data_IF_239576857109
#
_entry.id   IF_239576857109
#
_cell.length_a   1.000
_cell.length_b   1.000
_cell.length_c   1.000
_cell.angle_alpha   90.00
_cell.angle_beta   90.00
_cell.angle_gamma   90.00
#
_symmetry.space_group_name_H-M   'P 1'
#
loop_
_entity.id
_entity.type
_entity.pdbx_description
1 polymer ?
#
# COMPACT_ATOMS: atom_id res chain seq x y z
N UNK A 1 21.56 40.12 -13.11
CA UNK A 1 21.26 39.34 -14.63
C UNK A 1 19.88 39.85 -14.77
N UNK A 2 19.76 40.45 -15.97
CA UNK A 2 18.39 41.22 -16.62
C UNK A 2 17.31 40.28 -16.48
N UNK A 3 16.06 40.57 -15.94
CA UNK A 3 14.70 40.46 -16.38
C UNK A 3 14.40 41.00 -18.07
N UNK A 4 14.00 40.35 -18.90
CA UNK A 4 13.62 41.18 -19.50
C UNK A 4 11.91 40.97 -19.86
N UNK A 5 11.37 41.99 -19.95
CA UNK A 5 9.82 42.33 -19.45
C UNK A 5 9.68 42.95 -20.59
N UNK A 6 9.61 42.44 -22.05
CA UNK A 6 9.21 42.85 -23.56
C UNK A 6 7.76 44.06 -23.35
N UNK A 7 7.69 44.99 -22.80
CA UNK A 7 6.95 45.47 -23.16
C UNK A 7 6.28 46.45 -23.79
N UNK A 8 6.08 46.06 -25.21
CA UNK A 8 5.90 46.86 -26.40
C UNK A 8 5.13 48.33 -26.40
N UNK A 9 5.50 49.79 -26.72
CA UNK A 9 4.70 50.98 -26.68
C UNK A 9 3.48 51.35 -27.42
N UNK A 10 3.16 51.61 -26.89
CA UNK A 10 2.02 52.46 -27.33
C UNK A 10 2.08 53.65 -28.12
N UNK A 11 1.93 53.85 -29.62
CA UNK A 11 2.14 54.82 -30.24
C UNK A 11 1.35 56.14 -29.48
N UNK A 12 1.80 56.91 -29.40
CA UNK A 12 1.89 58.29 -29.46
C UNK A 12 1.54 59.38 -29.86
N UNK A 13 0.55 60.06 -29.98
CA UNK A 13 -0.07 60.86 -31.07
C UNK A 13 0.42 62.03 -31.40
N UNK A 14 1.88 62.26 -32.56
CA UNK A 14 2.03 63.44 -33.13
C UNK A 14 1.23 64.26 -33.86
N UNK A 15 0.59 65.37 -33.08
CA UNK A 15 -0.20 66.55 -33.77
C UNK A 15 1.37 67.50 -34.60
N UNK A 16 0.98 67.62 -35.65
CA UNK A 16 1.67 68.48 -36.91
C UNK A 16 0.14 69.05 -37.45
N UNK A 17 0.20 70.57 -36.94
CA UNK A 17 -0.93 71.14 -37.37
C UNK A 17 -0.21 71.78 -39.17
N UNK A 18 -1.20 72.23 -39.87
CA UNK A 18 -1.13 72.82 -40.91
C UNK A 18 -0.84 72.46 -42.30
N UNK A 19 -1.61 71.63 -43.18
CA UNK A 19 -1.42 72.32 -44.18
C UNK A 19 -2.74 71.07 -44.84
N UNK A 20 -4.08 71.95 -44.97
CA UNK A 20 -4.94 71.77 -45.19
C UNK A 20 -4.85 71.84 -47.07
N UNK A 21 -4.92 70.19 -46.83
CA UNK A 21 -5.10 69.71 -48.83
C UNK A 21 -6.67 69.00 -48.36
N UNK A 22 -7.60 69.61 -48.76
CA UNK A 22 -8.86 68.88 -48.64
C UNK A 22 -8.82 68.41 -50.36
N UNK A 23 -8.99 67.09 -49.74
CA UNK A 23 -8.44 65.62 -51.30
C UNK A 23 -10.03 65.97 -51.73
N UNK A 24 -9.74 66.51 -52.65
CA UNK A 24 -11.13 66.41 -53.29
C UNK A 24 -11.93 65.42 -53.53
N UNK A 25 -13.20 65.39 -53.12
CA UNK A 25 -14.02 64.32 -53.15
C UNK A 25 -13.97 63.85 -54.73
N UNK A 26 -13.45 62.45 -54.77
CA UNK A 26 -13.14 62.04 -56.40
C UNK A 26 -14.22 60.84 -56.21
N UNK A 27 -15.40 60.90 -56.41
CA UNK A 27 -16.18 59.99 -57.00
C UNK A 27 -16.89 59.50 -56.15
N UNK A 28 -18.00 60.32 -56.09
CA UNK A 28 -19.70 59.43 -55.78
C UNK A 28 -19.63 58.12 -56.33
N UNK A 29 -19.62 57.23 -55.55
CA UNK A 29 -19.65 55.53 -56.28
C UNK A 29 -21.39 56.31 -55.98
N UNK A 30 -22.04 55.73 -56.81
CA UNK A 30 -23.43 55.72 -57.09
C UNK A 30 -23.99 55.11 -56.02
N UNK A 31 -24.38 55.97 -54.79
CA UNK A 31 -25.01 55.47 -53.76
C UNK A 31 -26.13 54.28 -54.14
N UNK A 32 -25.50 52.91 -53.77
CA UNK A 32 -26.24 51.53 -54.15
C UNK A 32 -27.52 52.12 -53.98
N UNK A 33 -28.25 51.73 -54.73
CA UNK A 33 -29.85 52.39 -54.75
C UNK A 33 -30.37 50.98 -54.24
N UNK A 34 -30.48 50.47 -53.00
CA UNK A 34 -30.95 49.52 -52.40
C UNK A 34 -32.33 49.27 -52.85
N UNK A 35 -32.89 48.62 -53.36
CA UNK A 35 -33.88 48.36 -54.05
C UNK A 35 -34.70 47.33 -53.19
N UNK A 36 -35.84 47.80 -52.48
CA UNK A 36 -36.73 47.03 -51.50
C UNK A 36 -36.35 45.47 -51.73
N UNK A 37 -36.61 45.06 -53.22
CA UNK A 37 -36.35 43.70 -53.02
C UNK A 37 -35.01 43.21 -52.81
N UNK A 38 -33.64 43.80 -53.12
CA UNK A 38 -32.39 43.26 -52.65
C UNK A 38 -32.31 43.37 -51.04
N UNK A 39 -32.78 44.63 -50.24
CA UNK A 39 -32.76 44.93 -48.97
C UNK A 39 -33.43 43.64 -48.16
N UNK A 40 -34.63 43.28 -48.66
CA UNK A 40 -35.74 42.06 -48.02
C UNK A 40 -34.62 40.71 -47.96
N UNK A 41 -34.25 40.58 -49.61
CA UNK A 41 -33.39 39.23 -49.64
C UNK A 41 -32.12 39.07 -48.74
N UNK A 42 -31.49 40.19 -48.82
CA UNK A 42 -30.45 40.41 -47.34
C UNK A 42 -30.48 39.91 -46.16
N UNK A 43 -31.76 40.49 -46.19
CA UNK A 43 -32.60 40.52 -44.21
C UNK A 43 -32.53 39.02 -44.61
N UNK A 44 -33.19 37.92 -45.58
CA UNK A 44 -33.46 36.66 -45.39
C UNK A 44 -32.37 35.70 -45.27
N UNK A 45 -31.27 36.18 -45.91
CA UNK A 45 -29.98 35.36 -45.88
C UNK A 45 -29.31 35.58 -44.55
N UNK A 46 -29.42 36.87 -44.01
CA UNK A 46 -28.51 37.02 -42.67
C UNK A 46 -29.37 36.28 -41.87
N UNK A 47 -31.08 36.18 -41.41
CA UNK A 47 -31.34 35.29 -40.96
C UNK A 47 -31.13 34.10 -40.94
N UNK A 48 -31.10 33.54 -42.08
CA UNK A 48 -31.15 32.19 -42.55
C UNK A 48 -29.23 31.97 -41.57
N UNK A 49 -28.75 32.57 -42.15
CA UNK A 49 -26.85 33.05 -41.61
C UNK A 49 -27.17 32.51 -39.98
N UNK A 50 -27.66 33.78 -39.29
CA UNK A 50 -27.55 33.76 -38.07
C UNK A 50 -28.89 32.64 -36.95
N UNK A 51 -29.55 31.85 -37.94
CA UNK A 51 -30.48 30.78 -37.71
C UNK A 51 -29.08 29.67 -37.71
N UNK A 52 -28.43 29.54 -38.63
CA UNK A 52 -27.52 28.41 -38.87
C UNK A 52 -26.12 28.25 -37.74
N UNK A 53 -26.02 29.71 -37.62
CA UNK A 53 -24.94 29.77 -36.32
C UNK A 53 -25.58 29.69 -35.09
N UNK A 54 -26.94 30.29 -34.78
CA UNK A 54 -27.13 29.94 -33.54
C UNK A 54 -27.63 28.35 -32.96
N UNK A 55 -28.01 27.16 -33.87
CA UNK A 55 -27.92 26.08 -34.13
C UNK A 55 -26.85 25.10 -34.18
N UNK A 56 -25.90 25.60 -34.71
CA UNK A 56 -24.22 25.48 -34.93
C UNK A 56 -23.80 25.52 -33.38
N UNK A 57 -23.92 26.60 -32.49
CA UNK A 57 -23.53 27.07 -31.51
C UNK A 57 -23.77 26.36 -30.07
N UNK A 58 -25.65 25.96 -30.59
CA UNK A 58 -26.34 24.93 -29.54
C UNK A 58 -25.53 23.36 -29.43
N UNK A 59 -25.33 23.23 -30.58
CA UNK A 59 -24.77 21.76 -31.01
C UNK A 59 -23.57 21.66 -30.31
N UNK A 60 -22.60 22.84 -30.33
CA UNK A 60 -21.25 22.77 -29.60
C UNK A 60 -21.34 22.94 -28.49
N UNK A 61 -22.32 23.38 -27.95
CA UNK A 61 -22.13 23.60 -26.26
C UNK A 61 -23.21 22.33 -25.55
N UNK A 62 -24.44 21.76 -26.53
CA UNK A 62 -24.20 20.45 -25.89
C UNK A 62 -23.44 18.94 -26.01
N UNK A 63 -22.63 19.48 -27.30
CA UNK A 63 -21.81 18.41 -27.52
C UNK A 63 -20.13 18.78 -26.31
N UNK A 64 -20.25 19.69 -26.00
CA UNK A 64 -19.01 20.39 -24.75
C UNK A 64 -19.57 19.72 -23.68
N UNK A 65 -20.85 20.14 -23.24
CA UNK A 65 -21.59 19.56 -22.28
C UNK A 65 -21.32 18.19 -22.14
N UNK A 66 -21.30 17.27 -22.81
CA UNK A 66 -21.45 15.54 -22.91
C UNK A 66 -20.12 14.96 -22.78
N UNK A 67 -19.23 15.99 -23.61
CA UNK A 67 -17.59 15.79 -23.07
C UNK A 67 -17.40 15.92 -21.73
N UNK A 68 -17.70 17.02 -21.65
CA UNK A 68 -17.09 17.39 -19.48
C UNK A 68 -17.80 16.21 -19.09
N UNK A 69 -18.56 15.93 -18.75
CA UNK A 69 -19.53 14.71 -18.35
C UNK A 69 -19.21 13.54 -18.90
N UNK A 70 -18.85 13.08 -19.81
CA UNK A 70 -17.80 11.73 -20.29
C UNK A 70 -16.90 11.83 -19.51
N UNK A 71 -15.93 12.99 -19.59
CA UNK A 71 -14.54 12.79 -18.50
C UNK A 71 -14.86 13.26 -17.28
N UNK A 72 -15.76 13.46 -16.90
CA UNK A 72 -16.19 13.71 -15.00
C UNK A 72 -16.67 12.08 -14.67
N UNK A 73 -17.06 11.43 -15.47
CA UNK A 73 -17.84 9.98 -15.12
C UNK A 73 -16.29 9.19 -15.06
N UNK A 74 -15.51 9.53 -16.51
CA UNK A 74 -14.50 8.40 -16.30
C UNK A 74 -13.69 8.97 -15.38
N UNK A 75 -13.14 10.26 -14.75
CA UNK A 75 -12.37 10.52 -13.95
C UNK A 75 -13.34 9.87 -12.15
N UNK A 76 -14.17 9.50 -11.90
CA UNK A 76 -15.06 9.34 -10.89
C UNK A 76 -13.93 7.97 -10.87
N UNK A 77 -14.78 7.10 -12.58
CA UNK A 77 -14.63 5.52 -12.46
C UNK A 77 -12.85 5.08 -11.80
N UNK A 78 -12.20 6.22 -12.79
CA UNK A 78 -10.94 6.10 -12.19
C UNK A 78 -10.27 5.88 -10.93
N UNK A 79 -11.07 6.71 -10.06
CA UNK A 79 -10.94 7.40 -8.29
C UNK A 79 -11.43 6.01 -7.87
N UNK A 80 -12.28 5.89 -7.88
CA UNK A 80 -12.94 4.59 -7.26
C UNK A 80 -12.24 3.00 -7.54
N UNK A 81 -11.29 2.89 -8.80
CA UNK A 81 -10.94 2.17 -8.90
C UNK A 81 -9.19 1.93 -8.00
N UNK A 82 -8.93 2.94 -7.76
CA UNK A 82 -7.53 3.83 -7.41
C UNK A 82 -7.63 3.87 -5.66
N UNK A 83 -9.01 3.98 -5.20
CA UNK A 83 -9.25 3.70 -3.73
C UNK A 83 -9.13 2.35 -3.84
N UNK A 84 -10.17 1.44 -4.17
CA UNK A 84 -10.17 0.09 -3.95
C UNK A 84 -8.82 -0.67 -4.28
N UNK A 85 -8.50 -0.18 -5.10
CA UNK A 85 -6.46 -1.03 -4.96
C UNK A 85 -5.83 -0.45 -4.26
N UNK A 86 -5.86 0.69 -3.88
CA UNK A 86 -5.24 1.11 -2.18
C UNK A 86 -5.68 0.44 -1.24
N UNK A 87 -7.30 -0.19 -1.00
CA UNK A 87 -7.78 -0.45 0.02
C UNK A 87 -7.10 -1.77 0.65
N UNK A 88 -6.97 -2.74 -1.02
CA UNK A 88 -6.77 -3.78 -1.03
C UNK A 88 -5.34 -4.09 -0.97
N UNK A 89 -4.32 -2.99 -1.30
CA UNK A 89 -2.93 -2.81 -0.93
C UNK A 89 -2.44 -3.06 0.69
N UNK A 90 -3.37 -2.15 0.91
CA UNK A 90 -2.99 -1.59 2.64
C UNK A 90 -3.79 -2.92 3.50
N UNK A 91 -4.63 -3.59 3.14
CA UNK A 91 -5.05 -4.41 3.70
C UNK A 91 -3.99 -5.85 3.59
N UNK A 92 -3.60 -6.12 2.95
CA UNK A 92 -2.50 -7.07 2.16
C UNK A 92 -1.02 -6.86 2.86
N UNK A 93 -0.69 -5.42 3.21
CA UNK A 93 0.62 -5.01 3.63
C UNK A 93 1.07 -5.48 4.85
N UNK A 94 0.21 -5.52 6.00
CA UNK A 94 0.28 -6.24 7.60
C UNK A 94 0.17 -8.33 7.49
N UNK A 95 -0.90 -8.76 6.44
CA UNK A 95 -0.42 -9.89 5.93
C UNK A 95 0.71 -10.56 5.56
N UNK A 96 1.72 -9.49 4.97
CA UNK A 96 3.10 -9.87 4.02
C UNK A 96 3.77 -9.62 5.34
N UNK A 97 3.70 -8.31 6.38
CA UNK A 97 4.50 -8.47 7.34
C UNK A 97 4.71 -9.70 8.06
N UNK A 98 3.38 -10.37 8.73
CA UNK A 98 3.12 -11.58 9.41
C UNK A 98 3.47 -12.83 8.56
N UNK A 99 3.35 -12.74 7.03
CA UNK A 99 3.93 -14.19 6.54
C UNK A 99 5.39 -13.63 6.80
N UNK A 100 6.61 -12.81 6.05
CA UNK A 100 7.66 -12.74 6.59
C UNK A 100 8.19 -12.76 8.10
N UNK A 101 7.39 -12.23 9.36
CA UNK A 101 7.54 -12.46 10.26
C UNK A 101 7.97 -14.38 10.72
N UNK A 102 7.08 -15.23 10.40
CA UNK A 102 6.67 -16.17 10.55
C UNK A 102 7.77 -17.62 9.85
N UNK A 103 7.73 -16.86 8.72
CA UNK A 103 8.73 -17.83 7.52
C UNK A 103 10.12 -17.31 8.38
N UNK A 104 10.56 -15.98 8.53
CA UNK A 104 12.03 -15.81 9.75
C UNK A 104 11.61 -16.83 11.21
N UNK A 105 10.52 -16.50 11.71
CA UNK A 105 10.64 -17.33 13.20
C UNK A 105 11.12 -19.02 12.18
N UNK A 106 10.58 -19.42 11.01
CA UNK A 106 10.21 -21.12 10.82
C UNK A 106 11.52 -21.23 10.34
N UNK A 107 12.24 -20.22 9.71
CA UNK A 107 13.96 -20.86 8.99
C UNK A 107 14.89 -20.80 10.67
N UNK A 108 14.57 -19.83 11.46
CA UNK A 108 15.36 -20.14 12.65
C UNK A 108 15.42 -20.84 13.61
N UNK A 109 14.02 -21.47 13.91
CA UNK A 109 13.73 -22.97 14.23
C UNK A 109 14.23 -23.56 13.98
N UNK A 110 13.96 -23.87 12.42
CA UNK A 110 14.59 -25.05 11.15
C UNK A 110 16.25 -25.05 11.39
N UNK A 111 16.74 -23.74 11.48
CA UNK A 111 18.43 -24.12 11.85
C UNK A 111 18.26 -24.45 13.41
N UNK A 112 18.24 -24.08 14.36
CA UNK A 112 17.93 -24.75 15.57
C UNK A 112 17.72 -26.33 15.77
N UNK A 113 17.21 -26.93 14.93
CA UNK A 113 16.26 -28.10 14.82
C UNK A 113 17.64 -28.91 14.16
N UNK A 114 18.49 -28.20 13.21
CA UNK A 114 19.35 -28.63 12.28
C UNK A 114 20.58 -29.06 13.33
N UNK A 115 20.72 -27.76 13.82
CA UNK A 115 22.10 -27.61 14.57
C UNK A 115 22.39 -28.56 16.09
N UNK A 116 20.86 -29.05 16.22
CA UNK A 116 20.87 -29.81 17.52
C UNK A 116 20.81 -31.49 16.69
N UNK A 117 20.61 -31.84 15.09
CA UNK A 117 20.88 -33.09 14.57
C UNK A 117 22.48 -33.76 14.90
N UNK A 118 22.95 -35.04 15.39
CA UNK A 118 23.95 -35.40 15.19
C UNK A 118 24.54 -35.24 13.69
N UNK A 119 26.12 -34.94 13.89
CA UNK A 119 26.56 -34.19 12.53
C UNK A 119 26.48 -35.61 11.38
N UNK A 120 26.16 -36.71 11.32
CA UNK A 120 25.98 -38.05 10.94
C UNK A 120 24.83 -37.89 10.23
N UNK A 121 23.20 -36.92 10.57
CA UNK A 121 22.26 -36.84 10.31
C UNK A 121 21.65 -35.78 9.48
N UNK A 122 22.93 -34.73 9.49
CA UNK A 122 22.76 -33.34 8.80
C UNK A 122 22.67 -33.42 7.86
N UNK A 123 23.44 -34.55 7.22
CA UNK A 123 23.68 -34.76 5.55
C UNK A 123 22.29 -35.28 4.80
N UNK A 124 21.42 -35.90 5.76
CA UNK A 124 20.17 -36.29 5.20
C UNK A 124 19.14 -35.54 5.33
N UNK A 125 19.49 -34.10 5.68
CA UNK A 125 18.49 -32.80 5.73
C UNK A 125 18.32 -32.19 4.43
N UNK A 126 17.02 -32.28 3.35
CA UNK A 126 16.98 -31.78 2.04
C UNK A 126 17.28 -30.54 2.24
N UNK A 127 17.24 -30.14 1.16
CA UNK A 127 17.60 -28.27 1.20
C UNK A 127 16.62 -27.92 0.23
N UNK A 128 15.58 -27.23 1.28
CA UNK A 128 14.38 -26.70 0.30
C UNK A 128 14.36 -25.17 0.21
N UNK A 129 14.04 -24.63 -0.48
CA UNK A 129 14.03 -23.20 -0.75
C UNK A 129 12.71 -22.67 -0.21
N UNK A 130 11.61 -23.52 0.64
CA UNK A 130 10.75 -23.18 0.99
C UNK A 130 10.49 -23.68 3.17
N UNK A 131 10.79 -22.36 3.42
CA UNK A 131 11.13 -23.25 5.16
C UNK A 131 10.07 -23.68 5.90
N UNK A 132 8.73 -23.49 5.43
CA UNK A 132 7.59 -24.83 5.78
C UNK A 132 7.82 -25.97 5.33
N UNK A 133 8.28 -26.15 4.41
CA UNK A 133 8.57 -27.55 4.19
C UNK A 133 9.69 -28.37 4.33
N UNK A 134 10.49 -27.68 5.06
CA UNK A 134 11.79 -28.04 6.05
C UNK A 134 10.99 -28.49 7.37
N UNK A 135 10.58 -27.53 7.69
CA UNK A 135 10.16 -27.81 8.91
C UNK A 135 8.92 -29.32 9.20
N UNK A 136 8.25 -28.74 8.07
CA UNK A 136 7.24 -30.23 8.17
C UNK A 136 8.08 -31.57 7.65
N UNK A 137 9.05 -31.38 6.76
CA UNK A 137 10.25 -32.90 6.76
C UNK A 137 10.71 -33.00 8.17
N UNK A 138 11.03 -32.20 8.41
CA UNK A 138 12.16 -32.28 9.91
C UNK A 138 11.21 -32.77 10.89
N UNK A 139 9.40 -32.17 10.78
CA UNK A 139 8.49 -32.84 12.13
C UNK A 139 8.38 -34.41 11.57
N UNK A 140 7.84 -34.42 10.17
CA UNK A 140 7.52 -35.86 10.06
C UNK A 140 8.94 -37.14 9.80
N UNK A 141 10.15 -36.58 10.29
CA UNK A 141 11.42 -37.31 10.44
C UNK A 141 11.96 -37.47 11.82
N UNK A 142 11.07 -36.18 12.87
CA UNK A 142 11.78 -36.46 13.59
C UNK A 142 11.95 -37.71 14.87
N UNK A 143 11.16 -38.83 14.75
CA UNK A 143 11.34 -40.02 15.51
C UNK A 143 13.04 -40.32 14.73
N UNK A 144 12.92 -40.13 13.76
CA UNK A 144 14.22 -40.68 13.15
C UNK A 144 15.83 -39.77 13.23
N UNK A 145 15.28 -38.85 13.28
CA UNK A 145 16.47 -37.63 13.94
C UNK A 145 16.78 -37.70 15.03
N UNK A 146 15.92 -37.99 15.87
CA UNK A 146 16.71 -37.99 17.39
C UNK A 146 17.05 -39.59 18.03
N UNK A 147 18.35 -38.47 18.64
CA UNK A 147 18.83 -39.82 19.34
C UNK A 147 18.05 -40.30 20.85
N UNK A 148 17.66 -41.73 20.59
CA UNK A 148 17.04 -42.30 21.96
C UNK A 148 17.75 -41.74 22.99
N UNK A 149 16.96 -40.92 24.38
CA UNK A 149 17.12 -40.61 25.44
C UNK A 149 18.11 -42.03 26.05
N UNK A 150 18.84 -42.06 26.59
CA UNK A 150 19.58 -43.66 26.75
C UNK A 150 18.57 -43.48 27.91
N UNK A 151 18.36 -44.16 28.19
CA UNK A 151 17.25 -44.61 30.14
C UNK A 151 18.67 -43.96 31.01
N UNK A 152 18.39 -43.39 31.93
CA UNK A 152 19.41 -42.87 33.54
C UNK A 152 19.47 -44.66 33.83
N UNK A 153 20.34 -44.76 33.59
CA UNK A 153 20.97 -46.05 33.89
C UNK A 153 21.39 -45.88 35.49
N UNK A 154 21.81 -44.29 36.00
CA UNK A 154 21.23 -44.19 37.51
C UNK A 154 20.04 -43.66 37.57
N UNK A 155 18.99 -44.69 38.33
CA UNK A 155 18.28 -45.12 39.26
C UNK A 155 18.74 -45.54 40.30
N UNK A 156 19.68 -45.63 40.92
CA UNK A 156 20.39 -46.24 41.80
C UNK A 156 21.51 -45.68 42.62
N UNK A 157 22.29 -44.38 42.10
CA UNK A 157 23.46 -43.87 42.82
C UNK A 157 22.72 -42.49 43.77
N UNK A 158 22.12 -42.89 44.35
CA UNK A 158 22.19 -41.92 46.02
C UNK A 158 23.20 -41.02 46.47
N UNK A 159 24.30 -40.24 45.46
CA UNK A 159 25.27 -39.68 46.01
C UNK A 159 24.78 -38.17 46.68
N UNK A 160 24.56 -38.41 47.79
CA UNK A 160 24.58 -37.35 48.57
C UNK A 160 25.42 -36.06 48.69
N UNK A 161 24.82 -34.92 47.61
CA UNK A 161 25.28 -33.84 47.67
C UNK A 161 24.11 -32.83 48.67
N UNK A 162 24.80 -32.73 49.98
CA UNK A 162 24.41 -31.93 51.06
C UNK A 162 23.25 -30.89 50.41
N UNK A 163 21.84 -31.42 50.24
CA UNK A 163 20.83 -30.82 50.27
C UNK A 163 20.15 -30.96 51.32
N UNK A 164 19.86 -30.04 52.20
CA UNK A 164 19.85 -29.30 53.65
C UNK A 164 17.64 -29.86 53.59
N UNK A 165 17.48 -30.73 54.19
CA UNK A 165 16.17 -31.67 54.63
C UNK A 165 14.83 -30.64 53.85
N UNK A 166 14.18 -30.76 53.47
CA UNK A 166 13.18 -30.24 53.11
C UNK A 166 12.05 -30.31 54.33
N UNK A 167 12.14 -29.47 55.29
CA UNK A 167 11.25 -30.02 56.45
C UNK A 167 9.47 -29.62 56.31
N UNK A 168 9.58 -29.14 55.41
CA UNK A 168 7.91 -29.11 54.94
C UNK A 168 7.78 -30.25 54.45
N UNK A 169 8.48 -30.90 53.40
CA UNK A 169 8.29 -32.21 52.40
C UNK A 169 8.11 -33.17 53.89
N UNK A 170 9.24 -33.33 54.63
CA UNK A 170 9.55 -33.77 55.60
C UNK A 170 7.68 -33.99 56.49
N UNK A 171 7.55 -33.08 57.22
CA UNK A 171 6.66 -32.99 57.94
C UNK A 171 5.53 -33.75 57.29
N UNK A 172 5.00 -33.06 56.34
CA UNK A 172 3.39 -34.06 54.75
C UNK A 172 3.99 -35.52 54.90
N UNK A 173 5.40 -35.95 54.67
CA UNK A 173 5.60 -37.41 54.85
C UNK A 173 5.31 -38.08 56.31
N UNK A 174 5.38 -37.23 57.31
CA UNK A 174 5.09 -38.03 58.64
C UNK A 174 3.99 -37.72 59.63
N UNK A 175 2.87 -36.97 58.58
CA UNK A 175 1.41 -36.59 58.80
C UNK A 175 1.13 -38.25 58.10
N UNK A 176 1.05 -38.27 56.55
CA UNK A 176 0.59 -39.50 55.53
C UNK A 176 0.97 -40.50 56.39
N UNK A 177 2.37 -40.99 57.35
CA UNK A 177 2.57 -41.88 57.80
C UNK A 177 2.21 -42.31 59.24
N UNK A 178 1.33 -41.25 59.75
CA UNK A 178 0.65 -41.01 61.01
C UNK A 178 1.47 -41.12 62.38
N UNK A 179 2.80 -40.56 62.12
CA UNK A 179 4.35 -40.73 62.71
C UNK A 179 4.16 -38.95 63.41
N UNK A 180 4.52 -39.12 64.39
CA UNK A 180 4.78 -37.59 64.98
C UNK A 180 5.95 -36.76 64.14
N UNK A 181 5.50 -35.57 63.48
CA UNK A 181 5.95 -34.57 62.42
C UNK A 181 7.84 -34.00 63.35
N UNK A 182 8.07 -34.12 64.86
CA UNK A 182 8.73 -33.57 65.02
C UNK A 182 10.09 -34.80 65.22
N UNK A 183 9.31 -36.50 66.10
CA UNK A 183 10.44 -36.97 66.08
C UNK A 183 11.11 -37.54 64.27
N UNK A 184 9.85 -37.50 63.70
CA UNK A 184 10.12 -37.67 62.22
C UNK A 184 11.65 -37.33 61.66
N UNK A 185 11.33 -35.75 61.69
CA UNK A 185 12.39 -35.09 60.82
C UNK A 185 13.63 -34.97 62.16
N UNK A 186 13.57 -35.11 62.84
CA UNK A 186 14.45 -35.13 63.79
C UNK A 186 15.63 -36.55 63.79
N UNK A 187 15.09 -37.74 63.33
CA UNK A 187 15.38 -38.77 62.85
C UNK A 187 16.34 -38.26 61.36
N UNK A 188 15.51 -37.60 60.25
CA UNK A 188 16.75 -37.41 59.27
C UNK A 188 17.60 -36.50 59.60
N UNK A 189 17.72 -35.53 60.60
CA UNK A 189 18.88 -34.53 61.05
C UNK A 189 19.89 -35.44 61.46
N UNK A 190 19.61 -36.29 62.26
CA UNK A 190 20.43 -37.14 63.33
C UNK A 190 21.20 -37.90 62.86
N UNK A 191 21.28 -38.03 61.13
CA UNK A 191 22.13 -39.41 60.12
C UNK A 191 22.88 -38.40 59.69
#
# INVERSE_FOLDING_TARGET
MSADTGQAPTPEVQVTDGQAVVPEQQDSQPAATWDEASATAEIKRLRAEAAKYRNERKAAEEAAAKAAEAEAKRRGEFEQLYEGAKAELDGLRPLKERMDALQAQTTERNRAAIDKLPEAMRTLVPDYDDPFKLDAWLQANAAMLSKPQAPSLDAGAGGIGSGGIDEAKARAQAIRLGVDPEIYIKSLKGR
#
